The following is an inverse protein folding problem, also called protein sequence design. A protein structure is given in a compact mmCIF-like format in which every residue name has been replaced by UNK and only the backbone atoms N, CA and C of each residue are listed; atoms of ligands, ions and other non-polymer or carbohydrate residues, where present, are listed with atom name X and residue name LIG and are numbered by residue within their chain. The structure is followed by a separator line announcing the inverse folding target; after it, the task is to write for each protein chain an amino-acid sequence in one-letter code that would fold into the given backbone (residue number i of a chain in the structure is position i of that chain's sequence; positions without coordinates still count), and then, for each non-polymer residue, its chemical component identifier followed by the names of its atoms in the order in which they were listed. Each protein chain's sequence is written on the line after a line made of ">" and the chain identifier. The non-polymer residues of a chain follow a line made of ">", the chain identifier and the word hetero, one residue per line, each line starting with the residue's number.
data_IF_623661689294
#
_entry.id   IF_623661689294
#
_cell.length_a   1.000
_cell.length_b   1.000
_cell.length_c   1.000
_cell.angle_alpha   90.00
_cell.angle_beta   90.00
_cell.angle_gamma   90.00
#
_symmetry.space_group_name_H-M   'P 1'
#
loop_
_entity.id
_entity.type
_entity.pdbx_description
1 polymer ?
#
# COMPACT_ATOMS: atom_id res chain seq x y z
N UNK A 1 -11.99 12.46 2.91
CA UNK A 1 -11.11 12.50 3.19
C UNK A 1 -9.93 12.36 2.21
N UNK A 2 -9.85 11.86 1.31
CA UNK A 2 -8.73 12.02 -0.30
C UNK A 2 -9.06 13.87 -0.77
N UNK A 3 -10.56 13.70 -1.04
CA UNK A 3 -11.14 15.40 -1.45
C UNK A 3 -10.59 16.39 -0.42
N UNK A 4 -10.05 16.09 0.60
CA UNK A 4 -10.20 17.40 2.06
C UNK A 4 -8.14 17.42 1.97
N UNK A 5 -7.33 16.24 0.74
CA UNK A 5 -6.25 16.75 0.46
C UNK A 5 -5.84 17.88 0.36
N UNK A 6 -5.28 18.81 0.55
CA UNK A 6 -4.71 19.95 0.25
C UNK A 6 -5.33 21.05 0.49
N UNK A 7 -6.85 20.85 0.96
CA UNK A 7 -8.09 22.12 1.20
C UNK A 7 -8.23 21.59 2.55
N UNK A 8 -7.61 21.30 3.53
CA UNK A 8 -7.95 21.56 4.73
C UNK A 8 -8.20 22.31 5.48
N UNK A 9 -9.42 22.72 6.50
CA UNK A 9 -9.52 24.06 6.95
C UNK A 9 -8.14 23.91 8.35
N UNK A 10 -7.90 25.15 8.90
CA UNK A 10 -6.93 25.68 9.73
C UNK A 10 -6.72 24.60 10.74
N UNK A 11 -7.92 23.57 10.89
CA UNK A 11 -8.42 22.75 12.79
C UNK A 11 -8.35 21.06 11.91
N UNK A 12 -8.21 20.94 10.71
CA UNK A 12 -7.99 19.42 10.17
C UNK A 12 -6.94 19.16 9.90
N UNK A 13 -5.65 18.18 10.48
CA UNK A 13 -4.86 17.86 9.69
C UNK A 13 -5.08 16.14 8.89
N UNK A 14 -4.68 16.16 7.75
CA UNK A 14 -5.04 14.71 7.13
C UNK A 14 -3.35 13.93 6.99
N UNK A 15 -4.03 13.21 8.23
CA UNK A 15 -2.12 12.22 8.34
C UNK A 15 -2.47 10.88 7.53
N UNK A 16 -1.38 10.25 6.98
CA UNK A 16 -1.44 9.54 6.50
C UNK A 16 -0.37 8.30 7.18
N UNK A 17 -1.28 7.09 8.09
CA UNK A 17 -0.67 6.63 8.84
C UNK A 17 0.50 5.71 8.52
N UNK A 18 0.36 5.73 6.86
CA UNK A 18 1.22 4.44 6.50
C UNK A 18 2.07 5.75 5.26
N UNK A 19 3.19 4.96 5.11
CA UNK A 19 4.16 5.76 3.92
C UNK A 19 5.37 4.60 3.64
N UNK A 20 5.13 4.86 2.31
CA UNK A 20 6.61 3.65 1.12
C UNK A 20 6.28 2.71 2.22
N UNK A 21 5.15 2.10 2.55
CA UNK A 21 4.71 0.38 2.97
C UNK A 21 5.28 0.31 4.17
N UNK A 22 5.66 1.24 4.88
CA UNK A 22 5.91 1.31 6.44
C UNK A 22 4.80 2.01 7.31
N UNK A 23 4.57 2.20 8.69
CA UNK A 23 4.01 3.03 9.79
C UNK A 23 4.81 3.80 9.95
N UNK A 24 4.42 5.19 9.34
CA UNK A 24 4.58 6.53 9.43
C UNK A 24 4.80 7.25 10.53
N UNK A 25 3.30 6.90 11.01
CA UNK A 25 3.18 7.60 12.95
C UNK A 25 2.50 5.84 13.41
N UNK A 26 2.66 5.55 14.37
CA UNK A 26 2.09 4.38 14.97
C UNK A 26 0.84 5.13 15.78
N UNK A 27 0.57 5.71 16.23
CA UNK A 27 -0.57 6.09 17.16
C UNK A 27 -1.57 6.25 15.78
N UNK A 28 -1.43 7.04 14.71
CA UNK A 28 -2.49 7.35 13.99
C UNK A 28 -2.51 5.98 13.40
N UNK A 29 -1.69 4.90 13.26
CA UNK A 29 -1.89 3.64 12.63
C UNK A 29 -2.88 2.69 13.23
N UNK A 30 -2.50 2.76 14.93
CA UNK A 30 -3.17 2.05 15.57
C UNK A 30 -4.65 2.47 15.38
N UNK A 31 -5.07 3.70 15.51
CA UNK A 31 -6.17 4.40 15.89
C UNK A 31 -6.96 4.11 14.50
N UNK A 32 -6.41 3.77 13.62
CA UNK A 32 -7.21 3.54 12.34
C UNK A 32 -7.17 2.35 12.10
N UNK A 33 -6.28 1.33 12.13
CA UNK A 33 -6.83 0.25 12.67
C UNK A 33 -7.96 -0.47 13.28
N UNK A 34 -7.96 0.49 14.34
CA UNK A 34 -8.80 -0.11 15.41
C UNK A 34 -10.13 0.45 14.51
N UNK A 35 -10.67 1.41 13.88
CA UNK A 35 -11.78 2.15 13.28
C UNK A 35 -12.24 1.16 12.46
N UNK A 36 -11.32 0.20 11.79
CA UNK A 36 -11.54 -1.14 10.51
C UNK A 36 -12.16 -2.10 11.08
N UNK A 37 -11.33 -2.66 11.86
CA UNK A 37 -12.13 -3.96 12.94
C UNK A 37 -13.08 -3.66 13.65
N UNK A 38 -13.14 -2.35 13.90
CA UNK A 38 -14.82 -2.16 14.65
C UNK A 38 -15.64 -1.80 14.22
N UNK A 39 -15.40 -1.63 12.42
CA UNK A 39 -16.66 -1.82 11.38
C UNK A 39 -16.44 -2.90 10.46
N UNK A 40 -15.91 -3.88 10.53
CA UNK A 40 -16.01 -5.31 9.99
C UNK A 40 -16.49 -6.44 11.23
N UNK A 41 -15.99 -5.92 12.42
CA UNK A 41 -16.41 -6.83 13.52
C UNK A 41 -17.98 -6.54 13.85
N UNK A 42 -19.15 -7.43 13.40
CA UNK A 42 -19.79 -7.14 14.39
C UNK A 42 -19.98 -7.80 15.75
N UNK A 43 -19.04 -8.14 16.12
CA UNK A 43 -19.65 -8.78 17.70
C UNK A 43 -18.09 -7.90 18.45
N UNK A 44 -18.56 -7.24 19.70
CA UNK A 44 -18.14 -6.65 20.47
C UNK A 44 -17.06 -7.79 21.48
N UNK A 45 -17.51 -9.07 21.15
CA UNK A 45 -17.37 -10.41 22.20
C UNK A 45 -16.17 -11.02 21.93
N UNK A 46 -15.89 -11.06 20.68
CA UNK A 46 -14.94 -12.28 20.21
C UNK A 46 -14.34 -11.23 19.37
N UNK A 47 -12.56 -11.36 20.06
CA UNK A 47 -11.84 -10.61 18.73
C UNK A 47 -11.23 -11.59 17.88
N UNK A 48 -10.77 -11.24 16.35
CA UNK A 48 -10.77 -11.51 15.21
C UNK A 48 -9.21 -11.75 14.90
N UNK A 49 -9.19 -13.04 14.65
CA UNK A 49 -7.65 -13.23 13.91
C UNK A 49 -7.80 -12.29 12.73
N UNK A 50 -6.62 -11.92 12.37
CA UNK A 50 -6.20 -10.94 11.52
C UNK A 50 -5.16 -11.35 10.72
N UNK A 51 -5.83 -11.34 9.10
CA UNK A 51 -4.14 -11.39 8.34
C UNK A 51 -3.91 -10.59 7.45
N UNK A 52 -2.65 -9.78 7.66
CA UNK A 52 -2.14 -8.50 7.21
C UNK A 52 -1.11 -8.58 5.84
N UNK A 53 -1.06 -8.05 5.13
CA UNK A 53 -0.39 -8.14 3.84
C UNK A 53 0.51 -7.53 3.92
N UNK A 54 1.74 -7.24 3.73
CA UNK A 54 3.05 -6.46 4.19
C UNK A 54 4.04 -6.81 3.02
N UNK A 55 5.00 -5.42 2.90
CA UNK A 55 6.07 -5.76 1.74
C UNK A 55 7.23 -6.25 2.34
N UNK A 56 7.76 -7.20 0.98
CA UNK A 56 8.39 -8.23 1.41
C UNK A 56 9.94 -8.42 1.66
N UNK A 57 10.30 -6.54 2.47
CA UNK A 57 11.41 -6.01 2.90
C UNK A 57 11.42 -5.43 4.37
N UNK A 58 10.10 -5.30 4.50
CA UNK A 58 9.92 -4.99 5.95
C UNK A 58 11.13 -5.60 6.78
N UNK A 59 11.52 -5.08 7.68
CA UNK A 59 12.60 -5.40 8.75
C UNK A 59 11.96 -5.33 10.17
N UNK A 60 12.79 -6.30 11.10
CA UNK A 60 11.67 -7.23 11.82
C UNK A 60 11.52 -5.60 13.13
N UNK A 61 11.69 -4.08 13.18
CA UNK A 61 10.82 -3.60 13.69
C UNK A 61 9.54 -2.87 13.16
N UNK A 62 9.71 -2.51 12.24
CA UNK A 62 8.45 -2.38 11.07
C UNK A 62 7.64 -3.71 11.46
N UNK A 63 7.73 -4.81 11.11
CA UNK A 63 7.31 -5.99 11.55
C UNK A 63 6.00 -6.01 12.39
N UNK A 64 7.26 -5.63 13.78
CA UNK A 64 6.72 -5.53 15.05
C UNK A 64 5.43 -4.12 15.51
N UNK A 65 5.89 -3.29 14.53
CA UNK A 65 4.75 -2.19 14.55
C UNK A 65 3.93 -2.43 13.86
N UNK A 66 3.43 -2.87 12.88
CA UNK A 66 2.47 -3.38 12.61
C UNK A 66 1.67 -4.88 13.02
N UNK A 67 2.24 -5.72 14.06
CA UNK A 67 1.66 -6.47 14.96
C UNK A 67 0.88 -5.87 15.82
N UNK A 68 2.04 -4.84 16.74
CA UNK A 68 1.64 -4.17 17.97
C UNK A 68 0.64 -3.17 17.39
N UNK A 69 -0.07 -2.58 16.31
CA UNK A 69 -0.87 -1.67 15.91
C UNK A 69 -2.46 -2.44 15.63
N UNK A 70 -2.35 -3.96 15.04
CA UNK A 70 -3.10 -3.92 14.91
C UNK A 70 -3.89 -5.34 16.38
N UNK A 71 -3.02 -5.64 17.21
CA UNK A 71 -3.61 -5.95 18.51
C UNK A 71 -3.94 -5.15 19.23
N UNK A 72 -3.42 -3.63 19.50
CA UNK A 72 -3.77 -2.57 20.20
C UNK A 72 -5.04 -1.96 19.59
N UNK A 73 -5.38 -2.88 18.15
CA UNK A 73 -6.91 -2.31 17.69
C UNK A 73 -7.93 -3.09 17.90
N UNK A 74 -7.30 -4.06 18.31
CA UNK A 74 -8.29 -5.39 19.05
C UNK A 74 -8.47 -6.64 18.31
N UNK A 75 -7.44 -6.77 17.69
CA UNK A 75 -6.78 -8.51 17.12
C UNK A 75 -6.67 -9.10 17.79
N UNK A 76 -7.28 -10.71 18.04
CA UNK A 76 -6.38 -11.83 18.80
C UNK A 76 -5.21 -11.97 18.49
N UNK A 77 -5.06 -12.07 17.25
CA UNK A 77 -4.10 -13.00 16.73
C UNK A 77 -3.75 -12.04 15.56
N UNK A 78 -2.53 -11.64 15.13
CA UNK A 78 -1.96 -11.28 13.59
C UNK A 78 -0.94 -12.49 12.67
N UNK A 79 -1.31 -12.48 11.85
CA UNK A 79 -0.55 -13.28 10.58
C UNK A 79 0.15 -12.21 9.78
N UNK A 80 1.04 -12.01 9.85
CA UNK A 80 1.68 -11.17 8.36
C UNK A 80 1.83 -12.29 7.15
N UNK A 81 1.49 -12.26 6.09
CA UNK A 81 1.78 -12.49 4.73
C UNK A 81 2.42 -11.69 3.67
N UNK A 82 3.51 -11.78 3.03
CA UNK A 82 4.06 -10.91 2.00
C UNK A 82 3.20 -10.73 0.92
N UNK A 83 3.31 -9.48 0.45
CA UNK A 83 1.89 -8.60 -0.62
C UNK A 83 2.03 -9.70 -1.35
N UNK A 84 3.64 -9.80 -2.37
CA UNK A 84 3.80 -10.69 -3.43
C UNK A 84 3.13 -12.28 -3.64
N UNK A 85 2.82 -13.00 -2.08
CA UNK A 85 2.41 -14.28 -2.07
C UNK A 85 0.81 -14.15 -1.82
N UNK A 86 0.07 -12.61 -1.34
CA UNK A 86 -0.96 -12.68 -0.91
C UNK A 86 -1.66 -11.90 -2.80
N UNK A 87 -1.08 -11.03 -3.64
CA UNK A 87 -1.14 -11.26 -5.03
C UNK A 87 -1.20 -12.22 -5.76
N UNK A 88 -0.20 -12.80 -5.73
CA UNK A 88 -0.15 -14.28 -6.33
C UNK A 88 -1.72 -15.17 -6.42
N UNK A 89 -1.67 -15.23 -4.30
CA UNK A 89 -2.95 -16.02 -4.16
C UNK A 89 -4.11 -15.57 -5.00
N UNK A 90 -4.79 -14.01 -4.88
CA UNK A 90 -6.04 -13.15 -5.02
C UNK A 90 -5.68 -13.08 -6.62
N UNK A 91 -4.82 -13.90 -7.48
CA UNK A 91 -5.05 -13.36 -8.84
C UNK A 91 -4.65 -15.39 -9.57
N UNK A 92 -5.03 -16.21 -8.67
CA UNK A 92 -5.30 -17.53 -8.55
C UNK A 92 -4.22 -18.15 -9.27
N UNK A 93 -2.86 -17.59 -9.13
CA UNK A 93 -1.79 -18.35 -9.66
C UNK A 93 -1.40 -19.52 -9.00
N UNK A 94 -0.76 -20.90 -10.01
CA UNK A 94 -0.58 -22.05 -9.25
C UNK A 94 0.43 -21.83 -8.62
N UNK A 95 1.08 -21.38 -7.74
CA UNK A 95 2.37 -21.15 -7.08
C UNK A 95 2.79 -22.53 -6.47
N UNK A 96 2.10 -23.51 -5.97
CA UNK A 96 2.42 -24.60 -5.56
C UNK A 96 3.51 -25.76 -6.72
N UNK A 97 3.25 -25.43 -8.07
CA UNK A 97 3.86 -25.79 -9.01
C UNK A 97 5.10 -25.32 -8.95
N UNK A 98 6.15 -26.57 -9.73
CA UNK A 98 7.72 -26.08 -9.65
C UNK A 98 8.06 -25.05 -10.34
N UNK A 99 7.44 -24.84 -11.80
CA UNK A 99 7.40 -23.08 -12.75
C UNK A 99 7.25 -22.25 -11.91
N UNK A 100 8.39 -21.55 -11.50
CA UNK A 100 8.69 -20.00 -11.28
C UNK A 100 7.10 -19.43 -12.11
N UNK A 101 6.50 -18.84 -10.85
CA UNK A 101 5.29 -16.96 -11.23
C UNK A 101 6.11 -15.88 -10.50
N UNK A 102 6.70 -15.32 -12.00
CA UNK A 102 6.58 -14.11 -11.33
C UNK A 102 6.00 -13.31 -11.53
N UNK A 103 5.41 -12.09 -9.99
CA UNK A 103 4.75 -11.35 -9.49
C UNK A 103 5.09 -9.91 -9.40
N UNK A 104 4.46 -9.16 -10.06
CA UNK A 104 5.01 -7.53 -10.14
C UNK A 104 3.26 -7.01 -9.79
N UNK A 105 3.68 -6.57 -8.04
CA UNK A 105 2.76 -5.57 -7.49
C UNK A 105 3.54 -4.15 -7.54
N UNK A 106 2.70 -3.05 -8.14
CA UNK A 106 2.80 -1.48 -7.78
C UNK A 106 1.65 -1.08 -7.08
N UNK A 107 1.84 -0.61 -5.87
CA UNK A 107 1.18 0.08 -5.36
C UNK A 107 0.91 1.64 -5.55
N UNK A 108 0.77 1.82 -4.31
CA UNK A 108 0.85 3.31 -4.14
C UNK A 108 2.09 4.01 -4.31
N UNK A 109 2.54 3.58 -2.85
CA UNK A 109 4.43 3.93 -1.98
C UNK A 109 5.44 2.49 -2.17
N UNK A 110 5.11 1.45 -2.69
CA UNK A 110 5.84 0.51 -2.75
C UNK A 110 5.59 -0.51 -4.10
N UNK A 111 6.50 -0.66 -4.68
CA UNK A 111 6.62 -1.63 -6.07
C UNK A 111 7.33 -3.07 -5.65
N UNK A 112 6.74 -4.41 -5.55
CA UNK A 112 6.97 -5.50 -5.20
C UNK A 112 7.51 -6.28 -6.39
N UNK A 113 8.18 -6.72 -6.64
CA UNK A 113 8.95 -7.72 -8.14
C UNK A 113 9.06 -9.58 -6.86
N UNK A 114 8.59 -10.45 -7.30
CA UNK A 114 8.91 -11.59 -6.88
C UNK A 114 8.76 -12.46 -7.64
N UNK A 115 9.29 -13.99 -7.60
CA UNK A 115 9.63 -15.08 -8.47
C UNK A 115 9.40 -16.03 -7.19
N UNK A 116 7.82 -16.46 -7.60
CA UNK A 116 7.47 -17.58 -6.37
C UNK A 116 7.27 -19.03 -7.09
N UNK A 117 7.60 -20.18 -6.20
CA UNK A 117 7.29 -21.44 -6.64
C UNK A 117 7.38 -22.39 -5.72
N UNK A 118 6.86 -23.68 -5.97
CA UNK A 118 6.64 -24.38 -4.77
C UNK A 118 6.39 -23.85 -3.62
N UNK A 119 5.13 -22.94 -3.29
CA UNK A 119 4.39 -22.76 -2.17
C UNK A 119 5.58 -21.21 -1.43
N UNK A 120 7.07 -20.92 -2.15
CA UNK A 120 7.41 -20.18 -1.58
C UNK A 120 8.09 -19.14 -2.18
N UNK A 121 8.63 -18.46 -1.75
CA UNK A 121 9.76 -16.89 -2.59
C UNK A 121 10.79 -17.11 -2.50
N UNK A 122 11.06 -17.43 -4.06
CA UNK A 122 12.54 -18.00 -4.70
C UNK A 122 13.29 -16.22 -4.43
N UNK A 123 12.80 -15.55 -4.69
CA UNK A 123 13.76 -14.34 -5.02
C UNK A 123 12.55 -13.14 -4.59
N UNK A 124 12.18 -12.30 -4.12
CA UNK A 124 11.91 -10.90 -3.71
C UNK A 124 12.84 -9.50 -3.92
N UNK A 125 12.05 -8.58 -4.57
CA UNK A 125 12.60 -7.26 -4.50
C UNK A 125 11.73 -5.74 -4.22
N UNK A 126 12.50 -5.12 -3.50
CA UNK A 126 10.96 -4.09 -3.05
C UNK A 126 11.45 -2.81 -3.70
N UNK A 127 10.95 -2.01 -3.91
CA UNK A 127 11.39 -0.60 -4.70
C UNK A 127 10.22 0.38 -3.93
N UNK A 128 10.68 1.38 -3.00
CA UNK A 128 10.15 2.18 -2.31
C UNK A 128 9.74 3.49 -3.56
N UNK A 129 9.21 3.47 -4.42
CA UNK A 129 8.54 3.89 -5.71
C UNK A 129 7.99 3.12 -6.83
N UNK A 130 6.51 4.08 -6.67
CA UNK A 130 5.48 3.60 -6.46
C UNK A 130 4.53 4.72 -7.63
N UNK A 131 2.98 4.35 -7.30
CA UNK A 131 1.97 5.17 -8.05
C UNK A 131 2.16 6.65 -7.28
N UNK A 132 2.59 6.61 -6.39
CA UNK A 132 2.52 8.49 -5.49
C UNK A 132 3.94 9.04 -5.60
N UNK A 133 4.72 8.66 -6.49
CA UNK A 133 6.17 9.18 -7.21
C UNK A 133 5.45 9.33 -8.26
N UNK A 134 4.87 8.73 -8.89
CA UNK A 134 4.72 9.45 -10.59
C UNK A 134 3.77 10.47 -10.25
N UNK A 135 2.30 10.82 -9.09
CA UNK A 135 1.88 11.61 -9.00
C UNK A 135 2.39 13.16 -8.80
N UNK A 136 3.89 12.59 -8.30
CA UNK A 136 4.43 13.63 -7.58
C UNK A 136 5.35 14.37 -8.61
N UNK A 137 5.96 13.35 -9.69
CA UNK A 137 6.41 13.77 -10.88
C UNK A 137 5.70 14.48 -11.64
N UNK A 138 4.51 14.66 -12.08
CA UNK A 138 3.33 14.79 -12.76
C UNK A 138 2.93 16.33 -12.39
N UNK A 139 3.12 16.60 -10.89
CA UNK A 139 3.04 18.12 -10.26
C UNK A 139 4.26 18.50 -10.37
N UNK A 140 5.68 17.82 -10.24
CA UNK A 140 6.27 19.11 -10.34
C UNK A 140 6.45 19.41 -12.04
N UNK A 141 6.45 18.38 -12.81
CA UNK A 141 6.56 19.00 -14.30
C UNK A 141 5.42 19.86 -14.37
N UNK A 142 4.44 19.78 -14.36
CA UNK A 142 3.23 21.30 -14.11
C UNK A 142 3.54 22.36 -13.63
N UNK A 143 4.04 22.38 -12.60
CA UNK A 143 4.68 23.61 -11.87
C UNK A 143 5.99 24.26 -12.81
N UNK A 144 6.92 23.09 -12.87
CA UNK A 144 8.45 23.40 -13.68
C UNK A 144 8.21 24.19 -15.07
N UNK A 145 7.49 23.37 -16.19
CA UNK A 145 7.05 23.81 -17.40
C UNK A 145 5.96 24.46 -17.62
N UNK A 146 5.25 24.52 -16.96
CA UNK A 146 3.49 25.28 -16.90
C UNK A 146 3.23 26.15 -16.06
N UNK A 147 3.76 26.22 -14.88
CA UNK A 147 3.71 27.28 -13.62
C UNK A 147 2.39 27.48 -13.56
N UNK A 148 1.94 25.83 -13.37
CA UNK A 148 0.45 25.87 -12.65
C UNK A 148 1.04 24.62 -11.71
N UNK A 149 -0.04 24.90 -10.76
CA UNK A 149 0.03 24.29 -9.20
C UNK A 149 -1.34 23.25 -9.51
N UNK A 150 -1.41 21.91 -9.20
CA UNK A 150 -2.32 20.94 -9.37
C UNK A 150 -2.04 20.52 -8.51
N UNK A 151 -3.04 19.63 -7.73
CA UNK A 151 -3.29 19.05 -6.82
C UNK A 151 -2.85 17.70 -6.78
N UNK A 152 -2.46 16.74 -5.67
CA UNK A 152 -2.22 15.08 -6.09
C UNK A 152 -3.51 14.63 -6.44
N UNK A 153 -4.78 14.61 -6.10
CA UNK A 153 -5.69 14.27 -6.89
C UNK A 153 -5.75 14.24 -8.36
N UNK A 154 -5.53 15.47 -8.71
CA UNK A 154 -5.49 15.96 -10.34
C UNK A 154 -4.84 15.10 -10.72
N UNK A 155 -3.25 15.20 -10.34
CA UNK A 155 -2.09 14.35 -10.63
C UNK A 155 -2.64 12.70 -11.22
N UNK A 156 -3.18 12.09 -10.21
CA UNK A 156 -3.34 10.72 -10.27
C UNK A 156 -4.34 10.67 -11.17
N UNK A 157 -5.71 11.75 -11.43
CA UNK A 157 -6.11 11.18 -12.79
C UNK A 157 -5.97 11.08 -13.79
N UNK A 158 -4.72 12.47 -13.77
CA UNK A 158 -4.23 12.79 -14.94
C UNK A 158 -3.49 11.55 -15.27
N UNK A 159 -2.48 10.69 -14.52
CA UNK A 159 -1.48 9.71 -14.52
C UNK A 159 -2.81 8.63 -15.42
N UNK A 160 -4.42 8.12 -14.56
CA UNK A 160 -5.19 6.89 -15.07
C UNK A 160 -5.80 7.46 -16.20
N UNK A 161 -5.83 9.05 -16.90
CA UNK A 161 -6.72 9.20 -18.16
C UNK A 161 -5.72 8.80 -18.88
N UNK A 162 -4.38 9.49 -18.83
CA UNK A 162 -3.93 10.16 -20.02
C UNK A 162 -2.41 8.88 -19.99
N UNK A 163 -1.82 8.58 -18.92
CA UNK A 163 -1.15 7.19 -18.90
C UNK A 163 -0.89 6.75 -19.98
N UNK A 164 0.18 6.25 -20.69
CA UNK A 164 0.47 4.67 -21.67
C UNK A 164 1.84 4.16 -21.62
N UNK A 165 1.99 2.73 -21.54
CA UNK A 165 3.40 2.40 -21.90
C UNK A 165 3.51 2.11 -23.19
N UNK A 166 2.50 2.54 -24.04
CA UNK A 166 2.30 2.64 -26.01
C UNK A 166 2.50 4.11 -26.26
N UNK A 167 3.94 4.39 -27.17
CA UNK A 167 3.64 5.51 -27.83
C UNK A 167 2.40 5.13 -28.83
N UNK A 168 1.04 6.44 -28.73
CA UNK A 168 0.40 6.76 -29.86
C UNK A 168 1.14 7.04 -30.79
N UNK A 169 1.00 6.51 -32.02
CA UNK A 169 1.72 6.83 -33.36
C UNK A 169 0.67 7.93 -33.82
N UNK A 170 1.19 9.17 -33.65
CA UNK A 170 -0.11 10.30 -34.72
C UNK A 170 -0.26 9.90 -35.80
#
# INVERSE_FOLDING_TARGET
>A
SKRMSGKNPKHIEVMHPLSKGAISNLTVAKAYIKEVIARITQSRFFKPTIVVSVPSDLNIMERNAVVEACKDGGAREVMLIKDPFSAALGSEQAIERPQGVLVLDIGAGVSDISLLSCNGIVMSKSLRIAGNDLDEAIIEYFKAHKRILISQSDAERLKKELGTLFEKEE
#
